data_IF_907417822807
#
_entry.id   IF_907417822807
#
_cell.length_a   1.000
_cell.length_b   1.000
_cell.length_c   1.000
_cell.angle_alpha   90.00
_cell.angle_beta   90.00
_cell.angle_gamma   90.00
#
_symmetry.space_group_name_H-M   'P 1'
#
loop_
_entity.id
_entity.type
_entity.pdbx_description
1 polymer ?
#
# COMPACT_ATOMS: atom_id res chain seq x y z
N UNK A 1 -17.91 -1.42 12.15
CA UNK A 1 -17.61 -1.06 10.74
C UNK A 1 -18.20 -2.36 9.06
N UNK A 2 -18.93 -2.10 8.15
CA UNK A 2 -19.03 -2.67 7.78
C UNK A 2 -18.14 -3.13 6.00
N UNK A 3 -17.82 -4.27 6.02
CA UNK A 3 -16.92 -4.95 4.53
C UNK A 3 -16.95 -3.34 3.48
N UNK A 4 -18.00 -3.30 3.20
CA UNK A 4 -17.74 -1.93 2.27
C UNK A 4 -17.28 -0.98 2.45
N UNK A 5 -17.38 0.00 3.78
CA UNK A 5 -16.67 0.53 4.38
C UNK A 5 -15.27 0.26 4.67
N UNK A 6 -14.54 -0.75 5.11
CA UNK A 6 -13.29 -1.60 4.94
C UNK A 6 -12.30 -1.10 3.79
N UNK A 7 -13.28 -1.38 2.75
CA UNK A 7 -13.09 -1.68 1.40
C UNK A 7 -12.53 -0.29 0.82
N UNK A 8 -13.49 0.87 1.12
CA UNK A 8 -13.39 2.09 -0.28
C UNK A 8 -12.00 2.82 1.16
N UNK A 9 -12.37 2.30 2.45
CA UNK A 9 -11.00 3.62 3.13
C UNK A 9 -9.38 2.59 2.67
N UNK A 10 -9.27 1.68 2.53
CA UNK A 10 -8.88 0.87 1.58
C UNK A 10 -8.18 1.30 0.71
N UNK A 11 -9.41 1.17 -0.31
CA UNK A 11 -8.72 1.99 -1.70
C UNK A 11 -8.44 2.93 -1.58
N UNK A 12 -9.04 3.99 -0.83
CA UNK A 12 -9.04 5.55 -0.86
C UNK A 12 -7.26 5.67 -0.69
N UNK A 13 -6.82 5.06 0.50
CA UNK A 13 -5.24 4.45 1.26
C UNK A 13 -4.18 4.13 0.24
N UNK A 14 -4.84 3.17 -0.69
CA UNK A 14 -3.92 2.65 -1.64
C UNK A 14 -3.83 3.56 -2.87
N UNK A 15 -5.32 4.28 -3.34
CA UNK A 15 -4.41 5.36 -4.32
C UNK A 15 -3.70 6.10 -4.31
N UNK A 16 -3.83 6.95 -3.04
CA UNK A 16 -3.16 7.97 -2.71
C UNK A 16 -1.28 7.34 -3.05
N UNK A 17 -1.25 6.41 -2.02
CA UNK A 17 -0.11 5.82 -1.95
C UNK A 17 0.45 5.40 -3.84
N UNK A 18 -0.37 4.84 -4.50
CA UNK A 18 0.13 5.16 -6.35
C UNK A 18 0.39 5.92 -6.27
N UNK A 19 -0.74 7.48 -6.76
CA UNK A 19 -0.24 8.80 -6.69
C UNK A 19 1.06 8.99 -6.20
N UNK A 20 1.00 8.68 -5.12
CA UNK A 20 2.38 9.33 -4.51
C UNK A 20 3.96 8.71 -5.10
N UNK A 21 3.61 7.81 -5.54
CA UNK A 21 4.94 6.76 -5.59
C UNK A 21 5.14 6.87 -7.42
N UNK A 22 3.80 7.39 -7.94
CA UNK A 22 4.23 7.44 -9.46
C UNK A 22 4.74 8.88 -9.52
N UNK A 23 4.36 10.30 -8.61
CA UNK A 23 5.18 11.03 -8.95
C UNK A 23 6.45 11.38 -8.17
N UNK A 24 6.97 11.00 -7.47
CA UNK A 24 8.27 10.06 -6.64
C UNK A 24 8.94 9.58 -7.64
N UNK A 25 8.79 8.77 -8.90
CA UNK A 25 9.55 8.26 -9.38
C UNK A 25 9.51 8.84 -11.04
N UNK A 26 8.77 9.95 -11.17
CA UNK A 26 8.30 10.77 -12.34
C UNK A 26 9.48 12.06 -12.04
N UNK A 27 9.87 12.16 -10.48
CA UNK A 27 10.10 13.30 -10.02
C UNK A 27 11.95 13.45 -10.24
N UNK A 28 12.78 14.74 -10.76
CA UNK A 28 13.97 14.60 -10.44
C UNK A 28 14.66 15.59 -9.69
N UNK A 29 13.53 15.46 -8.39
CA UNK A 29 13.78 16.32 -7.37
C UNK A 29 14.23 15.68 -6.73
N UNK A 30 15.06 15.10 -5.77
CA UNK A 30 15.27 14.72 -4.52
C UNK A 30 14.38 14.81 -3.11
N UNK A 31 13.34 13.59 -2.65
CA UNK A 31 12.91 14.15 -1.65
C UNK A 31 13.98 13.55 -0.73
N UNK A 32 14.22 14.21 0.50
CA UNK A 32 14.82 13.47 1.45
C UNK A 32 14.70 11.91 1.83
N UNK A 33 15.30 11.19 2.57
CA UNK A 33 15.18 10.04 3.05
C UNK A 33 14.91 10.14 3.50
N UNK A 34 14.99 10.98 5.07
CA UNK A 34 13.81 11.00 6.04
C UNK A 34 12.46 11.32 5.74
N UNK A 35 12.02 12.15 4.79
CA UNK A 35 10.63 12.90 4.30
C UNK A 35 9.95 11.58 3.80
N UNK A 36 10.49 10.69 3.24
CA UNK A 36 9.85 9.62 2.28
C UNK A 36 9.73 8.38 3.78
N UNK A 37 11.06 8.57 4.65
CA UNK A 37 10.46 7.09 5.20
C UNK A 37 8.96 7.56 6.01
N UNK A 38 9.36 8.96 6.80
CA UNK A 38 8.15 9.58 7.54
C UNK A 38 6.83 9.27 6.73
N UNK A 39 6.73 9.60 5.02
CA UNK A 39 5.34 9.39 4.40
C UNK A 39 5.22 7.75 4.82
N UNK A 40 5.74 7.02 4.84
CA UNK A 40 5.92 5.40 4.24
C UNK A 40 4.80 4.72 5.48
N UNK A 41 5.63 5.26 7.11
CA UNK A 41 5.39 5.22 7.99
C UNK A 41 4.33 5.51 8.57
N UNK A 42 3.87 6.50 8.31
CA UNK A 42 2.75 7.50 8.25
C UNK A 42 0.89 6.49 7.48
N UNK A 43 1.56 6.04 6.20
CA UNK A 43 1.01 5.46 5.72
C UNK A 43 0.66 3.77 6.32
N UNK A 44 1.98 2.99 6.60
CA UNK A 44 1.99 1.89 7.00
C UNK A 44 0.73 2.03 8.34
N UNK A 45 1.01 3.03 9.33
CA UNK A 45 0.41 2.84 10.47
C UNK A 45 -1.63 2.82 10.17
N UNK A 46 -1.52 3.76 8.60
CA UNK A 46 -2.97 3.86 8.57
C UNK A 46 -3.82 2.16 7.93
N UNK A 47 -2.75 1.68 7.31
CA UNK A 47 -3.31 0.60 7.12
C UNK A 47 -2.73 -0.60 8.23
N UNK A 48 -2.15 -0.71 9.11
CA UNK A 48 -2.82 -1.12 10.48
C UNK A 48 -3.36 -1.06 11.21
N UNK A 49 -4.16 0.01 11.41
CA UNK A 49 -5.42 0.85 12.15
C UNK A 49 -6.36 -0.19 10.92
N UNK A 50 -6.14 -0.31 9.66
CA UNK A 50 -7.60 -0.66 9.21
C UNK A 50 -7.26 -2.15 9.42
N UNK A 51 -6.28 -2.23 9.10
CA UNK A 51 -6.60 -4.21 9.22
C UNK A 51 -7.09 -4.60 10.72
N UNK A 52 -6.64 -3.70 11.64
CA UNK A 52 -7.19 -4.14 13.09
C UNK A 52 -8.60 -3.87 13.30
N UNK A 53 -9.10 -2.64 12.17
CA UNK A 53 -11.02 -2.63 11.94
C UNK A 53 -11.13 -3.91 11.13
N UNK A 54 -10.64 -3.88 10.14
CA UNK A 54 -10.92 -5.25 9.62
C UNK A 54 -10.88 -6.78 10.31
N UNK A 55 -10.33 -6.94 11.54
CA UNK A 55 -10.34 -7.74 12.04
C UNK A 55 -11.75 -8.25 12.45
N UNK A 56 -12.20 -7.23 13.27
CA UNK A 56 -13.65 -6.70 14.26
C UNK A 56 -15.14 -7.40 13.28
N UNK A 57 -14.96 -6.74 11.99
CA UNK A 57 -15.96 -7.46 10.87
C UNK A 57 -16.32 -8.27 10.94
N UNK A 58 -17.60 -8.93 11.09
CA UNK A 58 -19.09 -9.73 10.59
C UNK A 58 -19.21 -9.88 9.44
N UNK A 59 -18.91 -11.14 8.76
CA UNK A 59 -19.51 -11.21 7.57
C UNK A 59 -20.45 -12.71 7.53
N UNK A 60 -21.62 -12.66 6.79
CA UNK A 60 -21.98 -13.75 6.42
C UNK A 60 -20.79 -14.92 5.44
N UNK A 61 -21.39 -16.18 5.06
CA UNK A 61 -20.64 -17.10 4.36
C UNK A 61 -20.12 -16.97 2.69
N UNK A 62 -21.18 -15.88 2.44
CA UNK A 62 -20.92 -15.57 1.00
C UNK A 62 -19.39 -14.28 1.07
N UNK A 63 -19.44 -13.40 2.09
CA UNK A 63 -18.25 -12.82 1.68
C UNK A 63 -17.01 -12.68 2.90
N UNK A 64 -17.23 -14.18 3.42
CA UNK A 64 -16.09 -14.40 4.24
C UNK A 64 -14.59 -14.70 2.90
N UNK A 65 -14.31 -14.41 1.50
CA UNK A 65 -13.65 -14.78 0.69
C UNK A 65 -13.36 -13.31 0.73
N UNK A 66 -13.91 -12.47 0.66
CA UNK A 66 -14.04 -10.94 0.05
C UNK A 66 -13.27 -10.35 1.31
N UNK A 67 -13.68 -10.27 2.26
CA UNK A 67 -12.89 -9.99 3.64
C UNK A 67 -11.15 -10.47 3.97
N UNK A 68 -11.18 -12.07 3.61
CA UNK A 68 -9.95 -12.35 3.53
C UNK A 68 -9.38 -12.27 2.38
N UNK A 69 -9.32 -11.92 0.99
CA UNK A 69 -8.63 -11.28 0.20
C UNK A 69 -8.56 -9.34 0.38
N UNK A 70 -9.51 -8.56 1.14
CA UNK A 70 -8.79 -7.37 1.91
C UNK A 70 -7.59 -7.92 2.52
N UNK A 71 -7.91 -8.77 3.38
CA UNK A 71 -6.60 -8.49 4.41
C UNK A 71 -5.78 -9.00 4.11
N UNK A 72 -5.53 -9.68 2.82
CA UNK A 72 -4.04 -10.15 2.51
C UNK A 72 -3.96 -8.52 1.15
N UNK A 73 -4.75 -8.31 0.92
CA UNK A 73 -4.19 -6.86 -0.02
C UNK A 73 -4.14 -5.52 1.20
N UNK A 74 -4.23 -5.57 2.20
CA UNK A 74 -3.57 -4.43 2.99
C UNK A 74 -2.37 -4.87 3.54
N UNK A 75 -2.02 -6.57 3.86
CA UNK A 75 -0.77 -7.47 4.52
C UNK A 75 0.66 -7.43 3.00
N UNK A 76 0.18 -7.61 1.58
CA UNK A 76 0.82 -6.95 0.99
C UNK A 76 1.49 -5.86 0.67
N UNK A 77 0.63 -4.61 0.88
CA UNK A 77 0.51 -3.19 0.90
C UNK A 77 1.67 -3.07 2.52
N UNK A 78 1.30 -3.79 3.71
CA UNK A 78 2.43 -3.48 4.60
C UNK A 78 3.74 -3.68 4.14
N UNK A 79 4.08 -4.85 3.28
CA UNK A 79 5.19 -5.28 3.06
C UNK A 79 6.03 -4.62 2.40
N UNK A 80 5.35 -3.78 1.51
CA UNK A 80 5.65 -2.92 0.70
C UNK A 80 6.06 -2.02 1.30
N UNK A 81 5.58 -1.21 2.47
CA UNK A 81 5.86 0.08 2.86
C UNK A 81 6.90 -0.53 4.04
N UNK A 82 7.23 -1.30 4.29
CA UNK A 82 8.16 -2.12 5.54
C UNK A 82 9.51 -2.22 4.39
N UNK A 83 9.30 -2.60 3.42
CA UNK A 83 10.55 -2.32 2.40
C UNK A 83 11.19 -1.26 2.22
N UNK A 84 9.77 0.14 1.49
CA UNK A 84 10.38 1.01 1.25
C UNK A 84 11.03 2.02 2.44
N UNK A 85 10.32 1.75 3.68
CA UNK A 85 10.52 2.61 5.02
C UNK A 85 12.11 2.37 5.11
N UNK A 86 12.61 0.99 5.12
CA UNK A 86 13.71 0.75 5.62
C UNK A 86 15.06 0.79 4.58
N UNK A 87 14.33 0.77 3.11
CA UNK A 87 14.99 1.51 2.31
C UNK A 87 15.44 2.75 2.23
N UNK A 88 14.96 3.65 2.41
CA UNK A 88 15.11 4.72 2.96
C UNK A 88 16.01 5.39 4.18
N UNK A 89 15.51 4.73 5.36
CA UNK A 89 16.54 4.00 6.63
C UNK A 89 17.53 4.29 6.67
N UNK A 90 17.71 3.45 5.40
CA UNK A 90 19.51 2.98 5.27
C UNK A 90 20.16 3.68 4.29
N UNK A 91 19.37 4.78 3.27
CA UNK A 91 19.90 5.73 2.62
C UNK A 91 19.47 4.69 0.88
N UNK A 92 19.23 3.68 1.16
CA UNK A 92 19.32 2.88 -0.16
C UNK A 92 18.43 3.40 -1.57
N UNK A 93 18.25 5.04 -1.90
CA UNK A 93 16.97 5.51 -2.76
C UNK A 93 17.15 4.54 -4.21
N UNK A 94 18.19 4.41 -4.22
CA UNK A 94 17.91 3.27 -5.50
C UNK A 94 16.52 1.90 -5.66
N UNK A 95 17.30 1.32 -4.37
CA UNK A 95 16.34 0.25 -3.96
C UNK A 95 15.19 0.31 -3.70
N UNK A 96 15.22 1.70 -3.17
CA UNK A 96 13.55 2.10 -2.91
C UNK A 96 12.62 2.77 -4.35
N UNK A 97 13.40 3.64 -5.12
CA UNK A 97 12.92 3.59 -6.51
C UNK A 97 12.26 2.42 -7.21
N UNK A 98 13.22 1.59 -6.97
CA UNK A 98 13.19 0.24 -7.70
C UNK A 98 11.85 -0.87 -7.44
N UNK A 99 11.66 -0.38 -5.87
CA UNK A 99 10.76 -1.07 -5.44
C UNK A 99 9.40 -0.59 -5.82
N UNK A 100 9.37 0.32 -5.50
CA UNK A 100 8.03 1.10 -6.07
C UNK A 100 7.75 1.07 -7.16
N UNK A 101 8.76 1.17 -8.47
CA UNK A 101 8.25 0.95 -9.97
C UNK A 101 7.81 -0.89 -9.75
N UNK A 102 8.44 -1.89 -8.85
CA UNK A 102 8.15 -3.15 -9.00
C UNK A 102 6.33 -3.20 -9.11
N UNK A 103 6.20 -2.52 -7.78
CA UNK A 103 4.86 -2.35 -7.21
C UNK A 103 3.86 -1.81 -8.32
N UNK A 104 3.94 -0.66 -8.67
CA UNK A 104 3.00 -0.10 -9.91
C UNK A 104 3.00 -1.11 -11.27
N UNK A 105 4.01 -1.62 -11.89
CA UNK A 105 4.42 -2.23 -12.58
C UNK A 105 3.55 -3.66 -12.42
N UNK A 106 3.86 -4.14 -11.39
CA UNK A 106 3.01 -5.76 -11.29
C UNK A 106 0.82 -5.35 -10.90
N UNK A 107 0.74 -3.95 -10.85
CA UNK A 107 -0.62 -4.02 -10.92
C UNK A 107 -0.97 -2.98 -12.35
N UNK A 108 -0.10 -2.84 -12.86
CA UNK A 108 -0.62 -2.25 -14.50
C UNK A 108 -0.61 -3.24 -15.57
N UNK A 109 -0.23 -4.70 -15.04
CA UNK A 109 -0.04 -5.61 -15.71
C UNK A 109 -1.60 -6.43 -15.43
N UNK A 110 -1.65 -6.05 -13.77
CA UNK A 110 -2.98 -7.05 -13.68
C UNK A 110 -4.22 -6.32 -14.25
N UNK A 111 -4.22 -4.84 -14.91
CA UNK A 111 -4.94 -4.32 -15.32
C UNK A 111 -5.11 -4.49 -16.61
N UNK A 112 -4.41 -4.80 -17.13
CA UNK A 112 -3.78 -4.75 -18.88
C UNK A 112 -4.35 -6.25 -19.72
N UNK A 113 -3.67 -7.41 -17.91
CA UNK A 113 -3.89 -8.77 -18.91
C UNK A 113 -4.52 -9.27 -18.04
N UNK A 114 -4.86 -9.15 -16.76
CA UNK A 114 -6.19 -10.00 -15.65
C UNK A 114 -7.44 -10.30 -16.62
N UNK A 115 -7.39 -11.49 -17.13
CA UNK A 115 -8.44 -12.27 -17.14
C UNK A 115 -8.89 -13.15 -16.36
#
# INVERSE_FOLDING_TARGET
MELVQVYDQYKNINKTLEAFLEKYIETEETMSAQSLQEIFQDTQGGIEKLLNDAAEVQVDCEHENDLKDLKYLMTDTLFLLMDLSNFCAHNEMGRCKMRAINYLGKRKRVEVFGQ
#
